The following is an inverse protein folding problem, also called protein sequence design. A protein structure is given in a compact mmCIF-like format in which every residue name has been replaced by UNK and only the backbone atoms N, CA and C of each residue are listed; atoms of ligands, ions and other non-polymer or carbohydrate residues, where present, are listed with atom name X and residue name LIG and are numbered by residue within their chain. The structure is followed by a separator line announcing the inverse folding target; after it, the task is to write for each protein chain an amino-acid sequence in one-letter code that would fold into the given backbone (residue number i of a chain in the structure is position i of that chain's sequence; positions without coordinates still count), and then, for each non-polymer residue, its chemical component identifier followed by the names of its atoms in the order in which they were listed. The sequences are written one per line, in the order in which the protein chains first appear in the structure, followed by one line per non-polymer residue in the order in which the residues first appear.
data_IF_980245848430
#
_entry.id   IF_980245848430
#
_cell.length_a   1.000
_cell.length_b   1.000
_cell.length_c   1.000
_cell.angle_alpha   90.00
_cell.angle_beta   90.00
_cell.angle_gamma   90.00
#
_symmetry.space_group_name_H-M   'P 1'
#
loop_
_entity.id
_entity.type
_entity.pdbx_description
1 polymer ?
#
# COMPACT_ATOMS: atom_id res chain seq x y z
N UNK A 1 8.03 19.29 -14.07
CA UNK A 1 7.92 18.27 -13.23
C UNK A 1 7.10 18.03 -13.09
N UNK A 2 6.30 16.58 -13.39
CA UNK A 2 5.49 16.13 -12.48
C UNK A 2 5.40 16.45 -11.15
N UNK A 3 4.28 16.47 -10.88
CA UNK A 3 3.51 16.58 -9.26
C UNK A 3 2.15 15.78 -9.13
N UNK A 4 2.23 15.42 -7.52
CA UNK A 4 1.41 14.24 -7.33
C UNK A 4 0.40 14.35 -6.42
N UNK A 5 -0.42 15.26 -6.04
CA UNK A 5 -1.16 15.93 -5.28
C UNK A 5 -1.70 14.72 -4.30
N UNK A 6 -2.09 14.85 -2.88
CA UNK A 6 -1.58 16.06 -2.13
C UNK A 6 0.07 16.19 -1.59
N UNK A 7 0.87 17.41 -1.65
CA UNK A 7 2.10 17.52 -1.65
C UNK A 7 2.67 17.95 0.13
N UNK A 8 3.86 17.49 0.79
CA UNK A 8 3.88 17.58 1.95
C UNK A 8 4.31 19.31 1.75
N UNK A 9 4.30 19.62 3.33
CA UNK A 9 4.07 19.46 4.84
C UNK A 9 2.22 18.78 4.66
N UNK A 10 1.96 17.51 5.08
CA UNK A 10 0.74 17.00 5.67
C UNK A 10 -0.18 17.97 6.35
N UNK A 11 -1.26 18.05 6.24
CA UNK A 11 -2.14 18.18 7.62
C UNK A 11 -3.36 17.05 7.35
N UNK A 12 -4.20 17.26 8.27
CA UNK A 12 -5.15 16.34 8.53
C UNK A 12 -6.02 15.40 7.52
N UNK A 13 -6.62 16.52 6.76
CA UNK A 13 -7.28 16.69 5.42
C UNK A 13 -6.69 15.45 4.16
N UNK A 14 -5.16 16.04 4.26
CA UNK A 14 -4.34 15.83 2.96
C UNK A 14 -3.97 14.69 2.80
N UNK A 15 -3.60 14.56 4.39
CA UNK A 15 -3.43 13.14 5.28
C UNK A 15 -3.93 12.08 4.72
N UNK A 16 -4.98 12.28 4.92
CA UNK A 16 -6.39 11.30 5.12
C UNK A 16 -6.69 11.42 3.28
N UNK A 17 -6.79 11.80 2.53
CA UNK A 17 -6.81 12.19 1.16
C UNK A 17 -5.67 11.40 0.76
N UNK A 18 -3.95 11.30 1.00
CA UNK A 18 -3.21 10.61 0.64
C UNK A 18 -3.36 9.22 0.53
N UNK A 19 -4.17 8.83 2.31
CA UNK A 19 -4.62 7.74 2.02
C UNK A 19 -5.49 6.90 1.55
N UNK A 20 -6.33 7.47 1.50
CA UNK A 20 -7.64 7.38 0.54
C UNK A 20 -7.15 7.09 -0.87
N UNK A 21 -6.15 7.87 -1.28
CA UNK A 21 -6.04 7.70 -3.11
C UNK A 21 -4.84 6.38 -2.83
N UNK A 22 -4.12 5.82 -2.02
CA UNK A 22 -2.88 4.81 -2.11
C UNK A 22 -4.31 3.85 -1.57
N UNK A 23 -5.43 3.96 -0.72
CA UNK A 23 -6.45 2.71 -0.95
C UNK A 23 -6.43 2.32 -2.49
N UNK A 24 -7.64 3.48 -3.23
CA UNK A 24 -8.16 3.29 -3.99
C UNK A 24 -7.23 2.63 -5.46
N UNK A 25 -5.98 3.11 -5.37
CA UNK A 25 -4.74 2.82 -6.49
C UNK A 25 -4.91 1.53 -6.40
N UNK A 26 -4.09 0.44 -4.91
CA UNK A 26 -4.16 -0.40 -4.63
C UNK A 26 -5.30 -1.62 -4.67
N UNK A 27 -6.62 -0.85 -4.96
CA UNK A 27 -7.55 -1.80 -4.91
C UNK A 27 -7.71 -1.98 -6.49
N UNK A 28 -7.16 -1.26 -7.52
CA UNK A 28 -7.20 -1.57 -8.79
C UNK A 28 -6.43 -2.47 -9.03
N UNK A 29 -5.21 -3.08 -8.27
CA UNK A 29 -4.60 -4.40 -8.68
C UNK A 29 -4.17 -4.07 -10.25
N UNK A 30 -3.58 -2.90 -9.91
CA UNK A 30 -2.81 -2.92 -11.33
C UNK A 30 -0.96 -2.34 -11.30
N UNK A 31 0.23 -3.40 -11.37
CA UNK A 31 1.24 -2.96 -10.98
C UNK A 31 1.58 -1.76 -11.67
N UNK A 32 1.48 -1.55 -12.93
CA UNK A 32 1.90 -0.15 -13.55
C UNK A 32 1.22 0.81 -13.29
N UNK A 33 -0.20 1.65 -12.55
CA UNK A 33 -1.17 2.02 -12.41
C UNK A 33 -0.23 2.45 -10.65
N UNK A 34 -0.45 1.33 -9.70
CA UNK A 34 0.17 2.09 -8.12
C UNK A 34 1.87 2.59 -8.40
N UNK A 35 2.70 1.72 -8.82
CA UNK A 35 4.34 2.15 -9.32
C UNK A 35 4.12 3.32 -9.75
N UNK A 36 3.34 4.37 -10.48
CA UNK A 36 3.66 5.81 -10.56
C UNK A 36 3.21 6.43 -9.31
N UNK A 37 3.40 5.92 -7.72
CA UNK A 37 2.81 6.76 -6.88
C UNK A 37 4.13 7.12 -6.66
N UNK A 38 5.46 5.90 -6.90
CA UNK A 38 6.27 5.74 -5.83
C UNK A 38 7.78 6.72 -7.08
N UNK A 39 9.15 7.03 -6.32
CA UNK A 39 9.85 7.45 -6.93
C UNK A 39 10.83 6.41 -7.70
N UNK A 40 11.26 7.20 -8.75
CA UNK A 40 12.27 6.44 -9.52
C UNK A 40 12.78 5.33 -8.73
N UNK A 41 13.05 6.08 -7.45
CA UNK A 41 14.50 5.36 -6.48
C UNK A 41 13.81 4.76 -5.54
N UNK A 42 12.83 4.54 -5.53
CA UNK A 42 11.82 4.41 -4.19
C UNK A 42 12.98 2.98 -3.22
N UNK A 43 13.16 3.29 -2.31
CA UNK A 43 13.13 2.24 -1.26
C UNK A 43 11.94 1.62 -0.35
N UNK A 44 12.00 0.32 -0.39
CA UNK A 44 10.66 0.01 0.16
C UNK A 44 11.30 -1.98 1.12
N UNK A 45 10.96 -1.95 2.42
CA UNK A 45 10.65 -3.00 3.12
C UNK A 45 9.24 -3.49 2.86
N UNK A 46 8.79 -4.76 2.61
CA UNK A 46 7.59 -5.43 2.56
C UNK A 46 7.70 -6.56 3.68
N UNK A 47 7.39 -6.90 4.45
CA UNK A 47 7.69 -8.19 5.03
C UNK A 47 9.52 -8.31 5.51
N UNK A 48 9.80 -9.37 5.35
CA UNK A 48 11.25 -9.76 4.90
C UNK A 48 11.99 -9.41 3.80
N UNK A 49 11.31 -8.61 2.66
CA UNK A 49 11.67 -8.21 1.24
C UNK A 49 12.06 -7.19 1.28
N UNK A 50 12.95 -6.79 0.45
CA UNK A 50 13.70 -5.44 0.16
C UNK A 50 13.48 -5.30 -1.56
N UNK A 51 12.92 -3.98 -1.74
CA UNK A 51 12.29 -3.50 -3.07
C UNK A 51 12.98 -2.65 -3.27
N UNK A 52 14.39 -2.07 -4.51
CA UNK A 52 14.87 -1.10 -4.43
C UNK A 52 14.19 -0.39 -6.02
N UNK A 53 13.98 0.87 -6.23
CA UNK A 53 13.08 1.26 -7.11
C UNK A 53 11.70 0.86 -8.21
N UNK A 54 11.31 1.73 -8.75
CA UNK A 54 9.96 1.62 -9.64
C UNK A 54 9.19 0.10 -10.40
N UNK A 55 10.74 -0.48 -10.92
CA UNK A 55 11.03 -1.48 -11.77
C UNK A 55 10.76 -2.83 -10.53
N UNK A 56 11.44 -2.55 -10.24
CA UNK A 56 11.47 -3.83 -8.84
C UNK A 56 9.55 -3.60 -7.75
N UNK A 57 9.48 -2.86 -7.56
CA UNK A 57 8.20 -2.62 -7.39
C UNK A 57 7.06 -3.10 -7.95
N UNK A 58 6.77 -2.69 -9.87
CA UNK A 58 6.33 -3.65 -10.52
C UNK A 58 6.05 -5.34 -10.37
N UNK A 59 7.07 -5.34 -10.50
CA UNK A 59 7.64 -6.98 -9.87
C UNK A 59 7.21 -7.45 -9.12
N UNK A 60 7.56 -6.96 -8.30
CA UNK A 60 6.96 -6.76 -6.40
C UNK A 60 5.35 -7.23 -6.61
N UNK A 61 4.69 -6.16 -6.91
CA UNK A 61 3.15 -6.12 -7.22
C UNK A 61 2.50 -6.87 -8.33
N UNK A 62 2.92 -7.59 -9.36
CA UNK A 62 2.46 -8.23 -10.20
C UNK A 62 2.93 -9.81 -9.23
N UNK A 63 3.87 -10.29 -8.91
CA UNK A 63 3.84 -11.77 -8.28
C UNK A 63 2.98 -11.53 -7.11
N UNK A 64 2.31 -10.52 -6.42
CA UNK A 64 1.92 -10.40 -4.70
C UNK A 64 0.10 -10.64 -5.76
N UNK A 65 -0.38 -9.79 -6.26
CA UNK A 65 -1.67 -9.91 -7.23
C UNK A 65 -2.12 -11.95 -8.15
N UNK A 66 -0.71 -12.00 -8.71
CA UNK A 66 -0.86 -13.65 -9.02
C UNK A 66 -1.25 -14.22 -7.53
N UNK A 67 -0.69 -13.92 -6.33
CA UNK A 67 -0.81 -14.91 -5.08
C UNK A 67 -2.18 -14.67 -4.70
N UNK A 68 -2.51 -13.69 -4.58
CA UNK A 68 -3.91 -12.62 -3.83
C UNK A 68 -4.93 -12.47 -4.41
N UNK A 69 -5.49 -13.57 -4.19
CA UNK A 69 -6.45 -14.13 -5.71
C UNK A 69 -7.88 -12.77 -4.63
N UNK A 70 -9.01 -12.25 -5.28
CA UNK A 70 -9.85 -11.04 -4.99
C UNK A 70 -9.65 -10.87 -4.20
N UNK A 71 -8.20 -9.92 -3.34
CA UNK A 71 -7.62 -8.86 -2.96
C UNK A 71 -9.08 -7.61 -2.96
N UNK A 72 -9.24 -6.96 -1.60
CA UNK A 72 -10.07 -5.85 -1.43
C UNK A 72 -8.97 -5.40 -0.21
N UNK A 73 -8.80 -4.30 -0.16
CA UNK A 73 -8.37 -3.56 1.13
C UNK A 73 -8.66 -2.15 1.57
N UNK A 74 -8.95 -2.13 2.62
CA UNK A 74 -9.06 -0.80 3.68
C UNK A 74 -7.30 0.00 4.00
N UNK A 75 -7.82 0.76 3.99
CA UNK A 75 -6.41 1.92 4.67
C UNK A 75 -7.16 2.89 5.65
N UNK A 76 -6.04 3.10 6.72
CA UNK A 76 -6.67 4.52 7.59
C UNK A 76 -5.88 5.28 8.25
N UNK A 77 -6.01 6.48 8.40
CA UNK A 77 -4.53 7.10 8.61
C UNK A 77 -4.53 6.93 10.44
N UNK A 78 -2.99 6.64 10.42
CA UNK A 78 -2.91 6.75 12.06
C UNK A 78 -2.62 7.61 12.63
N UNK A 79 -1.30 8.52 12.09
CA UNK A 79 -0.40 9.20 12.63
C UNK A 79 -0.06 10.07 11.18
N UNK A 80 0.08 11.29 10.79
CA UNK A 80 1.33 12.27 9.95
C UNK A 80 2.22 13.16 10.49
N UNK A 81 3.08 13.41 10.16
CA UNK A 81 4.31 14.25 10.71
C UNK A 81 5.23 15.05 9.18
N UNK A 82 5.19 15.95 8.85
CA UNK A 82 5.59 16.92 7.74
C UNK A 82 5.11 16.02 6.50
N UNK A 83 6.41 15.13 5.83
CA UNK A 83 6.16 14.46 4.68
C UNK A 83 5.90 13.31 5.03
N UNK A 84 5.98 12.71 6.46
CA UNK A 84 5.16 11.35 6.78
C UNK A 84 4.47 10.88 7.01
N UNK A 85 3.71 9.83 6.68
CA UNK A 85 2.45 8.78 7.12
C UNK A 85 2.31 7.70 7.78
N UNK A 86 1.57 7.61 8.89
CA UNK A 86 1.56 6.17 9.27
C UNK A 86 0.49 5.63 9.02
N UNK A 87 0.33 4.95 8.18
CA UNK A 87 -1.14 3.95 7.96
C UNK A 87 -1.30 2.49 8.93
N UNK A 88 -2.78 2.11 9.05
CA UNK A 88 -2.96 1.14 9.40
C UNK A 88 -3.94 0.71 7.87
N UNK A 89 -3.77 -0.61 7.96
CA UNK A 89 -4.87 -1.63 7.07
C UNK A 89 -4.83 -2.77 6.69
N UNK A 90 -6.11 -3.03 6.43
CA UNK A 90 -6.21 -4.85 6.40
C UNK A 90 -6.64 -4.94 5.00
N UNK A 91 -6.43 -6.28 4.51
CA UNK A 91 -6.85 -6.39 3.37
C UNK A 91 -7.38 -8.28 3.17
N UNK A 92 -7.98 -8.84 2.68
CA UNK A 92 -8.86 -10.18 2.25
C UNK A 92 -8.68 -9.95 1.08
N UNK A 93 -7.92 -11.61 0.97
CA UNK A 93 -7.64 -12.42 -0.46
C UNK A 93 -7.66 -14.34 -0.26
N UNK A 94 -7.59 -15.13 -1.03
CA UNK A 94 -7.79 -16.10 -0.81
C UNK A 94 -6.19 -16.57 -2.04
N UNK A 95 -5.48 -17.38 -1.46
CA UNK A 95 -4.84 -18.19 -2.05
C UNK A 95 -5.14 -19.20 -3.33
N UNK A 96 -4.44 -19.72 -3.85
CA UNK A 96 -5.08 -20.86 -5.22
C UNK A 96 -6.09 -22.29 -4.83
N UNK A 97 -5.76 -21.99 -3.38
CA UNK A 97 -6.66 -23.26 -2.78
C UNK A 97 -7.85 -23.22 -2.18
N UNK A 98 -8.31 -22.26 -2.31
CA UNK A 98 -9.38 -20.84 -1.58
C UNK A 98 -9.83 -20.85 -0.48
N UNK A 99 -8.39 -20.97 0.38
CA UNK A 99 -8.06 -20.44 1.85
C UNK A 99 -8.09 -19.36 1.87
N UNK A 100 -9.11 -19.02 2.59
CA UNK A 100 -9.06 -16.77 2.51
C UNK A 100 -7.82 -16.45 3.61
N UNK A 101 -7.61 -15.77 3.57
CA UNK A 101 -7.01 -14.82 5.16
C UNK A 101 -7.61 -13.05 5.08
N UNK A 102 -7.35 -13.30 5.91
CA UNK A 102 -7.00 -11.34 6.81
C UNK A 102 -5.74 -10.72 7.17
N UNK A 103 -5.47 -9.72 6.06
CA UNK A 103 -3.45 -9.68 6.49
C UNK A 103 -3.91 -8.01 7.46
N UNK A 104 -3.56 -8.36 8.16
CA UNK A 104 -3.33 -7.04 9.03
C UNK A 104 -2.17 -6.30 8.66
N UNK A 105 -2.10 -5.18 8.66
CA UNK A 105 -0.80 -4.25 8.34
C UNK A 105 -0.23 -2.83 8.95
N UNK A 106 0.96 -2.39 9.20
CA UNK A 106 1.45 -1.52 9.69
C UNK A 106 2.19 -0.86 8.55
N UNK A 107 2.04 0.33 8.22
CA UNK A 107 2.95 0.88 6.72
C UNK A 107 3.40 2.52 7.25
N UNK A 108 4.67 2.79 6.96
CA UNK A 108 5.04 4.08 6.94
C UNK A 108 5.05 4.82 5.72
N UNK A 109 5.54 5.83 5.31
CA UNK A 109 5.35 6.00 4.23
C UNK A 109 6.56 7.97 4.39
N UNK A 110 7.05 7.48 3.67
CA UNK A 110 7.83 9.10 3.35
C UNK A 110 7.72 9.69 2.23
N UNK A 111 7.64 11.13 1.40
CA UNK A 111 7.32 11.99 0.60
C UNK A 111 8.26 12.27 -0.08
N UNK A 112 8.67 12.62 -1.48
CA UNK A 112 9.53 13.80 -1.84
C UNK A 112 8.57 14.91 -1.99
N UNK A 113 9.33 16.37 -2.70
CA UNK A 113 8.55 17.31 -2.62
C UNK A 113 7.69 17.53 -3.14
N UNK A 114 7.58 16.53 -4.27
CA UNK A 114 6.92 16.51 -5.33
C UNK A 114 5.52 15.45 -5.08
N UNK A 115 5.26 15.32 -3.96
CA UNK A 115 4.56 14.46 -3.43
C UNK A 115 4.36 12.55 -4.02
N UNK A 116 5.60 12.25 -4.40
CA UNK A 116 5.57 10.66 -5.18
C UNK A 116 6.66 10.09 -3.87
N UNK A 117 5.94 8.90 -3.70
CA UNK A 117 6.51 8.19 -2.28
C UNK A 117 7.81 7.44 -2.25
N UNK A 118 9.12 8.10 -1.43
CA UNK A 118 10.17 8.28 -1.13
C UNK A 118 10.49 6.67 -1.06
N UNK A 119 10.34 6.48 0.59
CA UNK A 119 9.95 5.54 1.29
C UNK A 119 9.42 4.85 1.45
N UNK A 120 8.61 3.18 1.56
CA UNK A 120 7.78 2.40 2.32
C UNK A 120 8.33 1.46 2.84
N UNK A 121 7.93 1.20 4.61
CA UNK A 121 8.15 0.51 5.52
C UNK A 121 7.13 -0.29 5.81
N UNK A 122 6.49 -1.52 5.22
CA UNK A 122 5.47 -2.33 5.56
C UNK A 122 5.52 -3.65 6.48
N UNK A 123 5.08 -4.11 7.15
CA UNK A 123 4.75 -4.96 8.34
C UNK A 123 3.88 -5.52 8.27
N UNK A 124 3.17 -6.85 8.08
CA UNK A 124 1.78 -7.31 7.73
C UNK A 124 2.31 -8.80 8.34
N UNK A 125 1.01 -9.15 8.57
CA UNK A 125 0.88 -10.52 9.33
C UNK A 125 -0.38 -11.27 8.90
N UNK A 126 -0.42 -12.86 8.57
CA UNK A 126 -2.16 -13.05 7.89
C UNK A 126 -2.59 -14.05 8.62
N UNK A 127 -3.58 -13.85 9.06
CA UNK A 127 -4.79 -14.80 9.86
C UNK A 127 -5.59 -15.14 8.58
N UNK A 128 -5.79 -17.14 9.03
CA UNK A 128 -6.40 -17.58 8.37
C UNK A 128 -7.98 -16.82 8.50
N UNK A 129 -9.10 -16.71 7.72
CA UNK A 129 -10.62 -16.76 8.36
C UNK A 129 -11.08 -17.69 7.57
N UNK A 130 -12.67 -18.07 7.64
CA UNK A 130 -13.56 -18.51 6.89
C UNK A 130 -13.96 -17.56 5.89
N UNK A 131 -14.70 -17.91 4.86
CA UNK A 131 -15.23 -16.94 3.78
C UNK A 131 -16.67 -16.53 4.63
N UNK A 132 -16.91 -16.58 5.49
CA UNK A 132 -18.06 -16.27 6.11
C UNK A 132 -17.74 -15.43 7.19
N UNK A 133 -16.33 -15.01 7.74
CA UNK A 133 -15.85 -14.18 8.21
C UNK A 133 -15.31 -12.55 7.57
N UNK A 134 -15.76 -12.93 6.25
CA UNK A 134 -15.02 -11.88 5.44
C UNK A 134 -15.94 -10.15 5.41
N UNK A 135 -15.17 -9.44 5.60
CA UNK A 135 -15.82 -7.57 6.33
C UNK A 135 -15.44 -6.93 5.24
N UNK A 136 -14.00 -7.01 4.42
CA UNK A 136 -13.56 -6.23 3.33
C UNK A 136 -14.33 -6.43 2.41
N UNK A 137 -15.07 -5.34 1.71
CA UNK A 137 -16.32 -5.01 0.41
C UNK A 137 -15.73 -4.41 -0.14
#
# INVERSE_FOLDING_TARGET
MEKKQPLPPFNFETARQKVQMAEDAWNTKNPEKVSLAYTIDTEWRNRHLFVNGREEVKEFLTAKWERELDYKLKKELWAFSDNKIAVRFEYEWRDSNGQWFRSYGNENWEFDENGFMKKRFASINDLPISQTDRRVK
#
